data_IF_562956823379
#
_entry.id   IF_562956823379
#
_cell.length_a   1.000
_cell.length_b   1.000
_cell.length_c   1.000
_cell.angle_alpha   90.00
_cell.angle_beta   90.00
_cell.angle_gamma   90.00
#
_symmetry.space_group_name_H-M   'P 1'
#
loop_
_entity.id
_entity.type
_entity.pdbx_description
1 polymer ?
#
# COMPACT_ATOMS: atom_id res chain seq x y z
N UNK A 1 15.03 -24.84 11.04
CA UNK A 1 16.10 -24.87 12.00
C UNK A 1 15.58 -23.77 12.92
N UNK A 2 15.91 -23.36 14.34
CA UNK A 2 15.07 -22.87 14.98
C UNK A 2 15.48 -21.40 14.86
N UNK A 3 15.70 -21.00 13.93
CA UNK A 3 16.21 -19.54 13.28
C UNK A 3 15.32 -19.21 12.01
N UNK A 4 14.25 -20.26 11.94
CA UNK A 4 13.67 -20.56 10.34
C UNK A 4 14.16 -20.25 9.41
N UNK A 5 14.99 -20.39 9.46
CA UNK A 5 16.44 -20.68 7.96
C UNK A 5 16.46 -22.01 7.64
N UNK A 6 15.95 -22.07 5.74
CA UNK A 6 15.98 -23.47 5.51
C UNK A 6 17.34 -23.70 5.20
N UNK A 7 18.00 -25.05 5.10
CA UNK A 7 18.97 -25.49 4.80
C UNK A 7 19.27 -27.05 3.85
N UNK A 8 19.91 -26.64 3.02
CA UNK A 8 19.51 -28.41 2.19
C UNK A 8 20.59 -28.85 2.75
N UNK A 9 19.41 -30.27 3.67
CA UNK A 9 20.04 -31.48 3.99
C UNK A 9 20.52 -32.58 2.65
N UNK A 10 21.11 -33.16 2.65
CA UNK A 10 22.00 -34.38 2.19
C UNK A 10 22.13 -35.99 2.84
N UNK A 11 22.52 -36.84 2.20
CA UNK A 11 23.21 -38.18 2.68
C UNK A 11 24.51 -37.96 3.39
N UNK A 12 25.23 -36.22 3.28
CA UNK A 12 26.42 -36.23 3.47
C UNK A 12 26.94 -35.02 4.15
N UNK A 13 25.71 -34.49 4.51
CA UNK A 13 26.23 -32.83 4.68
C UNK A 13 25.11 -32.02 5.28
N UNK A 14 25.12 -31.04 5.11
CA UNK A 14 24.01 -30.02 5.60
C UNK A 14 24.52 -28.60 5.06
N UNK A 15 23.86 -27.81 4.74
CA UNK A 15 24.14 -26.33 4.33
C UNK A 15 25.65 -26.42 3.56
N UNK A 16 25.75 -27.42 2.96
CA UNK A 16 27.01 -26.88 2.02
C UNK A 16 28.33 -28.18 2.77
N UNK A 17 28.17 -28.05 4.04
CA UNK A 17 29.29 -28.61 4.78
C UNK A 17 28.72 -30.05 5.42
N UNK A 18 30.17 -31.00 4.85
CA UNK A 18 30.16 -32.80 5.09
C UNK A 18 29.95 -33.00 6.68
N UNK A 19 29.82 -34.04 6.90
CA UNK A 19 29.44 -34.60 7.96
C UNK A 19 31.12 -35.15 7.74
N UNK A 20 31.47 -34.54 9.47
CA UNK A 20 32.51 -35.32 10.03
C UNK A 20 32.41 -36.46 10.71
N UNK A 21 31.27 -36.54 11.50
CA UNK A 21 31.22 -37.73 12.28
C UNK A 21 29.12 -37.62 12.35
N UNK A 22 28.35 -38.87 12.19
CA UNK A 22 27.41 -39.14 11.85
C UNK A 22 26.57 -40.06 12.40
N UNK A 23 25.20 -40.01 12.72
CA UNK A 23 24.69 -41.11 13.45
C UNK A 23 24.78 -41.53 15.15
N UNK A 24 25.73 -40.33 15.72
CA UNK A 24 25.89 -40.89 16.64
C UNK A 24 24.52 -40.49 18.33
N UNK A 25 24.44 -42.20 18.29
CA UNK A 25 23.12 -42.20 18.98
C UNK A 25 23.57 -41.72 20.65
N UNK A 26 22.74 -40.49 21.14
CA UNK A 26 22.80 -40.40 22.79
C UNK A 26 20.98 -40.89 23.21
N UNK A 27 21.25 -40.96 24.51
CA UNK A 27 19.80 -40.95 24.84
C UNK A 27 18.34 -40.36 24.89
N UNK A 28 18.82 -39.02 24.14
CA UNK A 28 17.83 -37.97 24.00
C UNK A 28 17.53 -37.45 22.24
N UNK A 29 18.36 -38.41 21.62
CA UNK A 29 18.31 -38.10 20.10
C UNK A 29 19.91 -38.49 19.54
N UNK A 30 20.05 -37.89 17.98
CA UNK A 30 21.16 -38.47 17.22
C UNK A 30 22.27 -37.05 16.87
N UNK A 31 23.62 -37.15 16.94
CA UNK A 31 24.16 -36.07 17.10
C UNK A 31 24.54 -36.35 15.52
N UNK A 32 24.93 -35.31 15.07
CA UNK A 32 25.95 -35.19 13.37
C UNK A 32 26.68 -33.88 13.74
N UNK A 33 27.93 -34.46 13.56
CA UNK A 33 29.07 -33.35 13.47
C UNK A 33 29.12 -32.67 12.23
N UNK A 34 29.98 -31.40 12.19
CA UNK A 34 30.12 -31.11 10.50
C UNK A 34 31.80 -30.73 10.38
N UNK A 35 32.09 -30.50 9.46
CA UNK A 35 33.36 -30.26 9.29
C UNK A 35 33.58 -28.82 9.51
N UNK A 36 33.08 -28.12 9.42
CA UNK A 36 32.98 -26.48 9.16
C UNK A 36 31.50 -26.16 9.53
N UNK A 37 31.54 -24.42 9.80
CA UNK A 37 30.08 -23.82 9.76
C UNK A 37 29.65 -23.65 8.74
N UNK A 38 28.11 -23.72 8.93
CA UNK A 38 27.22 -23.32 7.72
C UNK A 38 26.90 -21.59 7.92
N UNK A 39 27.46 -21.72 6.79
CA UNK A 39 27.00 -19.85 6.17
C UNK A 39 25.70 -19.78 6.63
N UNK A 40 25.76 -18.26 7.29
CA UNK A 40 24.35 -17.95 7.71
C UNK A 40 24.17 -16.91 6.57
N UNK A 41 22.97 -16.95 5.95
CA UNK A 41 22.71 -16.07 5.06
C UNK A 41 21.31 -15.23 5.76
N UNK A 42 21.77 -14.14 6.01
CA UNK A 42 20.32 -13.22 6.39
C UNK A 42 19.14 -13.14 5.55
N UNK A 43 18.05 -12.95 5.76
CA UNK A 43 16.64 -12.46 4.55
C UNK A 43 16.96 -10.99 4.46
N UNK A 44 16.21 -10.74 3.78
CA UNK A 44 16.08 -9.49 3.24
C UNK A 44 16.01 -8.13 4.41
N UNK A 45 15.09 -8.48 5.20
CA UNK A 45 15.19 -7.57 6.24
C UNK A 45 16.42 -7.35 7.21
N UNK A 46 16.93 -8.42 7.44
CA UNK A 46 17.90 -8.78 8.64
C UNK A 46 19.10 -8.13 7.42
N UNK A 47 19.26 -8.31 6.66
CA UNK A 47 20.52 -7.61 5.21
C UNK A 47 20.47 -5.86 5.90
N UNK A 48 19.25 -5.87 5.75
CA UNK A 48 19.03 -3.93 5.96
C UNK A 48 19.77 -3.90 7.02
N UNK A 49 19.50 -4.37 8.59
CA UNK A 49 20.46 -3.73 9.64
C UNK A 49 21.50 -4.56 9.82
N UNK A 50 22.11 -5.23 8.51
CA UNK A 50 23.93 -5.95 8.81
C UNK A 50 24.93 -4.98 8.07
N UNK A 51 23.72 -3.90 6.80
CA UNK A 51 24.32 -3.25 6.00
C UNK A 51 24.42 -1.82 6.63
N UNK A 52 25.62 -1.25 7.10
CA UNK A 52 25.49 0.67 7.77
C UNK A 52 25.29 1.81 6.77
N UNK A 53 25.16 0.96 5.32
CA UNK A 53 24.73 1.81 4.87
C UNK A 53 22.98 2.09 4.22
N UNK A 54 22.40 0.84 4.65
CA UNK A 54 20.95 0.99 4.87
C UNK A 54 20.14 1.09 6.24
N UNK A 55 21.07 1.70 7.15
CA UNK A 55 20.33 1.89 8.56
C UNK A 55 19.13 2.33 8.48
N UNK A 56 19.02 3.94 7.89
CA UNK A 56 18.00 4.68 7.70
C UNK A 56 16.85 3.96 7.56
N UNK A 57 16.76 3.09 6.01
CA UNK A 57 15.55 2.52 5.33
C UNK A 57 15.23 1.57 7.20
N UNK A 58 16.15 0.42 7.15
CA UNK A 58 16.01 -0.39 8.02
C UNK A 58 15.51 -0.08 9.48
N UNK A 59 15.81 1.07 10.91
CA UNK A 59 15.55 1.92 11.40
C UNK A 59 14.13 2.52 11.24
N UNK A 60 13.68 3.17 9.99
CA UNK A 60 12.19 3.13 9.68
C UNK A 60 11.46 2.15 9.97
N UNK A 61 11.74 1.03 9.13
CA UNK A 61 11.07 -0.21 8.73
C UNK A 61 10.73 -0.93 9.83
N UNK A 62 11.90 -1.13 11.04
CA UNK A 62 12.02 -1.65 12.43
C UNK A 62 11.03 -0.49 13.33
N UNK A 63 10.88 0.64 13.10
CA UNK A 63 10.34 1.66 14.54
C UNK A 63 8.61 0.78 14.13
N UNK A 64 8.19 -0.25 13.23
CA UNK A 64 6.62 -0.98 13.15
C UNK A 64 6.75 -2.17 14.00
N UNK A 65 7.75 -2.52 14.44
CA UNK A 65 7.82 -3.79 15.01
C UNK A 65 7.15 -3.66 16.05
N UNK A 66 6.70 -4.71 17.02
CA UNK A 66 6.21 -4.82 18.07
C UNK A 66 5.87 -6.55 18.35
N UNK A 67 6.17 -6.37 19.28
CA UNK A 67 6.36 -7.47 20.21
C UNK A 67 4.85 -8.04 20.78
N UNK A 68 4.15 -9.07 20.12
CA UNK A 68 2.65 -9.14 19.89
C UNK A 68 2.62 -10.52 20.99
N UNK A 69 1.82 -10.85 21.70
CA UNK A 69 1.27 -11.69 22.75
C UNK A 69 0.21 -12.77 21.65
N UNK A 70 0.87 -14.30 21.44
CA UNK A 70 0.38 -15.18 20.40
C UNK A 70 -0.11 -16.15 21.22
N UNK A 71 -1.59 -16.08 21.64
CA UNK A 71 -2.37 -17.16 22.30
C UNK A 71 -2.43 -18.35 21.62
N UNK A 72 -2.06 -18.73 20.03
CA UNK A 72 -2.37 -19.73 19.39
C UNK A 72 -0.88 -20.62 19.61
N UNK A 73 -0.12 -20.33 19.93
CA UNK A 73 1.60 -20.86 20.20
C UNK A 73 1.53 -21.22 22.04
N UNK A 74 0.74 -20.11 22.36
CA UNK A 74 1.03 -20.73 23.60
C UNK A 74 0.46 -21.40 24.54
N UNK A 75 0.75 -22.26 25.30
CA UNK A 75 0.01 -23.29 26.20
C UNK A 75 -0.86 -22.54 27.71
N UNK A 76 -2.26 -22.49 27.35
CA UNK A 76 -3.33 -22.62 27.88
C UNK A 76 -3.38 -23.69 29.34
N UNK A 77 -3.52 -22.93 30.59
CA UNK A 77 -3.31 -23.95 31.72
C UNK A 77 -4.74 -23.73 32.27
N UNK A 78 -5.47 -22.98 32.08
CA UNK A 78 -7.01 -23.21 32.49
C UNK A 78 -7.64 -21.78 32.73
N UNK A 79 -8.82 -21.85 33.13
CA UNK A 79 -9.66 -20.38 32.79
C UNK A 79 -9.47 -19.63 34.85
N UNK A 80 -9.13 -18.66 34.83
CA UNK A 80 -9.72 -17.86 36.13
C UNK A 80 -10.31 -16.52 35.78
N UNK A 81 -11.51 -16.39 37.06
CA UNK A 81 -12.30 -15.54 36.74
C UNK A 81 -12.55 -15.14 35.13
N UNK A 82 -12.81 -16.10 34.64
CA UNK A 82 -12.97 -15.61 33.21
C UNK A 82 -12.03 -15.40 32.00
N UNK A 83 -11.18 -15.41 32.16
CA UNK A 83 -9.71 -15.44 31.30
C UNK A 83 -9.17 -16.73 31.15
N UNK A 84 -8.48 -16.68 29.98
CA UNK A 84 -7.50 -18.10 30.21
C UNK A 84 -6.10 -17.26 30.91
N UNK A 85 -5.85 -18.13 31.43
CA UNK A 85 -4.52 -18.28 32.17
C UNK A 85 -3.67 -19.43 31.59
N UNK A 86 -2.20 -18.27 30.88
CA UNK A 86 -1.16 -19.07 30.35
C UNK A 86 -0.18 -19.63 30.92
N UNK A 87 0.11 -21.30 31.33
CA UNK A 87 1.32 -21.69 31.78
C UNK A 87 2.69 -21.46 31.02
N UNK A 88 2.40 -21.37 29.48
CA UNK A 88 3.53 -20.60 28.91
C UNK A 88 3.20 -19.63 28.17
N UNK A 89 3.78 -18.81 27.60
CA UNK A 89 3.63 -17.59 26.77
C UNK A 89 4.42 -16.96 25.48
N UNK A 90 3.82 -17.86 24.77
CA UNK A 90 5.39 -17.20 23.56
C UNK A 90 4.59 -15.51 22.79
N UNK A 91 5.65 -15.04 22.45
CA UNK A 91 5.52 -13.36 22.47
C UNK A 91 6.55 -13.56 20.87
N UNK A 92 5.74 -13.07 19.91
CA UNK A 92 6.30 -13.12 18.60
C UNK A 92 6.56 -11.48 18.29
N UNK A 93 7.97 -11.38 17.02
CA UNK A 93 7.56 -9.89 17.16
C UNK A 93 7.05 -9.82 15.66
N UNK A 94 6.33 -8.82 15.21
CA UNK A 94 5.15 -8.84 14.52
C UNK A 94 5.76 -7.36 13.65
N UNK A 95 5.66 -7.27 12.44
CA UNK A 95 5.89 -5.71 12.01
C UNK A 95 5.02 -5.61 10.80
N UNK A 96 3.63 -4.24 11.38
CA UNK A 96 2.83 -3.62 11.08
C UNK A 96 3.03 -3.00 9.65
N UNK A 97 4.24 -2.61 9.34
CA UNK A 97 4.42 -2.18 8.20
C UNK A 97 4.99 -3.03 6.86
N UNK A 98 5.62 -3.98 7.58
CA UNK A 98 6.32 -5.41 6.52
C UNK A 98 4.77 -6.40 6.39
N UNK A 99 3.95 -6.03 7.44
CA UNK A 99 2.54 -7.14 6.73
C UNK A 99 1.36 -6.53 5.78
N UNK A 100 2.00 -5.10 5.64
CA UNK A 100 1.27 -4.04 4.21
C UNK A 100 2.09 -4.23 3.42
N UNK A 101 3.03 -3.89 3.08
CA UNK A 101 4.44 -3.75 1.74
C UNK A 101 4.53 -4.96 1.38
N UNK A 102 5.05 -5.76 2.32
CA UNK A 102 6.11 -7.38 2.17
C UNK A 102 6.51 -8.01 2.87
N UNK A 103 6.40 -9.39 3.21
CA UNK A 103 7.04 -9.84 4.59
C UNK A 103 9.13 -10.53 3.88
N UNK A 104 9.38 -9.06 3.79
CA UNK A 104 10.85 -9.48 3.65
C UNK A 104 11.53 -9.78 5.16
N UNK A 105 11.03 -10.13 5.83
CA UNK A 105 11.44 -11.02 7.60
C UNK A 105 10.89 -12.77 7.30
N UNK A 106 9.92 -12.85 6.10
CA UNK A 106 9.77 -14.08 6.32
C UNK A 106 10.53 -15.40 5.84
N UNK A 107 10.69 -16.40 5.79
CA UNK A 107 11.42 -17.30 4.72
C UNK A 107 10.67 -17.90 3.73
N UNK A 108 9.39 -18.35 4.53
CA UNK A 108 8.36 -18.46 3.45
C UNK A 108 7.94 -17.47 2.05
N UNK A 109 8.55 -16.68 2.29
CA UNK A 109 8.40 -15.82 1.12
C UNK A 109 9.30 -15.23 0.80
N UNK A 110 8.90 -14.91 -0.90
CA UNK A 110 10.51 -14.47 -1.85
C UNK A 110 10.25 -13.03 -2.01
N UNK A 111 10.88 -12.06 -2.11
CA UNK A 111 10.66 -10.79 -2.50
C UNK A 111 12.28 -10.34 -2.41
N UNK A 112 12.09 -9.69 -3.74
CA UNK A 112 12.81 -8.64 -4.34
C UNK A 112 12.99 -6.87 -3.77
N UNK A 113 14.12 -6.05 -2.86
CA UNK A 113 13.62 -5.18 -2.30
C UNK A 113 14.67 -4.21 -3.02
N UNK A 114 14.32 -3.04 -3.36
CA UNK A 114 14.73 -1.89 -3.78
C UNK A 114 15.06 -0.78 -2.74
N UNK A 115 16.35 -0.92 -2.15
CA UNK A 115 16.82 -0.09 -0.78
C UNK A 115 17.59 1.17 -1.11
N UNK A 116 17.11 2.28 -0.92
CA UNK A 116 17.70 3.47 -1.10
C UNK A 116 18.99 3.35 0.29
N UNK A 117 19.88 3.70 -0.34
CA UNK A 117 21.35 4.10 0.83
C UNK A 117 20.88 5.44 1.89
N UNK A 118 21.49 5.70 2.93
CA UNK A 118 21.38 6.44 3.80
C UNK A 118 21.23 8.06 3.32
N UNK A 119 22.41 8.26 2.19
CA UNK A 119 22.48 9.25 1.23
C UNK A 119 20.79 9.63 0.51
N UNK A 120 20.91 8.32 -0.30
CA UNK A 120 19.39 8.61 -1.08
C UNK A 120 18.21 8.58 -0.20
N UNK A 121 18.23 8.13 1.10
CA UNK A 121 17.06 8.01 1.83
C UNK A 121 17.09 9.52 2.54
N UNK A 122 17.80 10.35 2.27
CA UNK A 122 18.27 11.53 3.05
C UNK A 122 17.54 12.60 2.05
N UNK A 123 17.54 12.45 0.77
CA UNK A 123 17.66 13.05 -0.14
C UNK A 123 16.06 13.26 -0.53
N UNK A 124 15.40 11.70 -1.11
CA UNK A 124 14.07 11.14 -1.45
C UNK A 124 13.53 12.16 -0.23
N UNK A 125 13.68 11.75 1.31
CA UNK A 125 12.88 12.21 2.48
C UNK A 125 13.05 13.82 2.17
N UNK A 126 13.95 14.60 1.70
CA UNK A 126 13.71 15.94 1.62
C UNK A 126 13.01 16.89 0.67
N UNK A 127 12.73 15.72 -0.37
CA UNK A 127 12.14 16.09 -1.65
C UNK A 127 10.49 15.39 -1.08
N UNK A 128 10.46 14.34 -1.09
CA UNK A 128 9.31 14.04 -0.64
C UNK A 128 8.07 14.09 0.38
N UNK A 129 8.49 15.15 1.51
CA UNK A 129 7.87 15.75 2.61
C UNK A 129 7.51 16.92 1.75
N UNK A 130 7.64 17.88 0.83
CA UNK A 130 7.44 18.60 0.91
C UNK A 130 5.55 18.29 -0.10
N UNK A 131 5.55 17.37 -0.20
CA UNK A 131 4.31 17.03 -0.78
C UNK A 131 2.82 16.74 0.46
N UNK A 132 3.74 16.45 1.74
CA UNK A 132 2.92 16.20 2.50
C UNK A 132 2.55 17.63 4.28
N UNK A 133 2.58 18.35 3.35
CA UNK A 133 2.85 19.39 4.67
C UNK A 133 1.09 19.74 4.99
N UNK A 134 1.21 19.56 6.53
CA UNK A 134 -0.33 19.86 7.57
C UNK A 134 0.10 21.15 8.16
N UNK A 135 -1.44 21.54 8.45
CA UNK A 135 -1.99 22.98 9.26
C UNK A 135 -0.72 22.50 10.89
N UNK A 136 0.32 23.57 11.25
CA UNK A 136 1.24 23.18 12.27
C UNK A 136 0.06 23.45 13.74
N UNK A 137 -1.19 24.11 13.41
CA UNK A 137 -2.49 23.91 14.51
C UNK A 137 -2.70 22.86 14.73
N UNK A 138 -2.13 21.61 14.05
CA UNK A 138 -2.51 20.11 14.19
C UNK A 138 -1.02 19.09 14.72
N UNK A 139 -1.35 19.06 15.81
CA UNK A 139 -0.44 18.61 17.29
C UNK A 139 0.48 17.37 16.78
N UNK A 140 -0.15 16.65 15.81
CA UNK A 140 0.60 15.66 14.88
C UNK A 140 1.16 15.81 13.49
N UNK A 141 1.46 17.33 13.15
CA UNK A 141 1.57 17.91 11.90
C UNK A 141 2.96 17.18 10.79
N UNK A 142 3.99 17.49 11.65
CA UNK A 142 5.50 16.99 11.90
C UNK A 142 5.68 15.34 11.84
N UNK A 143 4.52 15.01 12.45
CA UNK A 143 4.99 13.16 12.58
C UNK A 143 4.41 13.05 11.08
N UNK A 144 3.11 13.17 11.03
CA UNK A 144 2.45 12.90 9.72
C UNK A 144 2.79 12.93 8.73
N UNK A 145 3.95 14.26 8.49
CA UNK A 145 4.86 14.74 7.30
C UNK A 145 6.04 13.62 7.41
N UNK A 146 6.47 13.36 8.50
CA UNK A 146 7.43 12.60 7.98
C UNK A 146 7.09 11.36 8.19
N UNK A 147 5.94 11.00 8.48
CA UNK A 147 5.83 9.64 8.25
C UNK A 147 5.46 9.32 6.86
N UNK A 148 4.50 10.09 6.43
CA UNK A 148 3.89 10.08 5.16
C UNK A 148 4.97 10.03 3.87
N UNK A 149 5.78 10.92 4.17
CA UNK A 149 7.24 11.50 3.10
C UNK A 149 7.86 9.59 3.22
N UNK A 150 8.17 9.50 4.31
CA UNK A 150 8.99 8.51 4.64
C UNK A 150 8.34 6.73 3.73
N UNK A 151 6.78 6.68 4.20
CA UNK A 151 6.05 6.01 3.73
C UNK A 151 6.07 5.59 2.01
N UNK A 152 5.99 6.79 1.59
CA UNK A 152 5.89 6.94 0.33
C UNK A 152 7.26 6.72 -0.48
N UNK A 153 8.64 6.84 0.17
CA UNK A 153 9.73 6.12 -0.19
C UNK A 153 9.63 4.83 -0.80
N UNK A 154 8.86 4.13 0.36
CA UNK A 154 9.03 2.83 0.32
C UNK A 154 7.95 2.39 -0.53
N UNK A 155 7.23 3.26 -0.91
CA UNK A 155 5.93 2.42 -1.91
C UNK A 155 6.51 2.38 -3.40
N UNK A 156 6.06 1.17 -3.72
CA UNK A 156 7.03 1.09 -5.11
C UNK A 156 8.59 -0.24 -5.21
N UNK A 157 8.78 -0.20 -4.00
CA UNK A 157 9.99 -0.73 -3.75
C UNK A 157 9.86 -1.92 -3.41
N UNK A 158 9.09 -2.93 -2.99
CA UNK A 158 8.31 -4.02 -2.77
C UNK A 158 8.24 -5.23 -4.20
N UNK A 159 9.02 -6.24 -4.27
CA UNK A 159 8.69 -6.74 -5.72
C UNK A 159 8.27 -8.52 -5.10
N UNK A 160 7.26 -8.81 -5.23
CA UNK A 160 7.13 -10.49 -4.67
C UNK A 160 6.82 -11.32 -5.93
N UNK A 161 7.72 -12.59 -5.61
CA UNK A 161 8.26 -13.16 -6.19
C UNK A 161 7.98 -14.61 -5.71
N UNK A 162 7.29 -14.80 -4.74
CA UNK A 162 6.80 -16.61 -3.81
C UNK A 162 6.75 -16.88 -4.57
N UNK A 163 5.52 -16.74 -5.46
CA UNK A 163 5.11 -17.91 -6.77
C UNK A 163 6.17 -18.02 -7.80
N UNK A 164 6.95 -17.80 -7.85
CA UNK A 164 7.68 -17.56 -8.80
C UNK A 164 9.39 -16.70 -8.73
N UNK A 165 9.58 -17.66 -7.47
CA UNK A 165 11.39 -17.39 -6.85
C UNK A 165 12.23 -17.04 -7.72
N UNK A 166 12.64 -17.85 -8.89
CA UNK A 166 13.42 -18.43 -9.60
C UNK A 166 13.42 -17.68 -10.92
N UNK A 167 12.27 -17.08 -10.73
CA UNK A 167 12.12 -16.11 -12.53
C UNK A 167 12.57 -15.02 -12.87
N UNK A 168 13.71 -14.91 -13.82
CA UNK A 168 14.02 -13.57 -13.80
C UNK A 168 12.52 -12.83 -14.58
N UNK A 169 13.14 -11.11 -13.79
CA UNK A 169 12.16 -10.33 -14.37
C UNK A 169 12.34 -10.34 -16.42
N UNK A 170 11.08 -10.24 -16.75
CA UNK A 170 11.29 -10.23 -17.91
C UNK A 170 11.37 -8.76 -18.82
N UNK A 171 10.20 -8.32 -19.18
CA UNK A 171 10.36 -6.78 -20.02
C UNK A 171 9.82 -6.00 -18.91
N UNK A 172 9.00 -6.67 -17.63
CA UNK A 172 8.95 -5.96 -16.67
C UNK A 172 9.20 -6.42 -15.03
N UNK A 173 9.21 -5.29 -14.17
CA UNK A 173 8.81 -5.55 -13.00
C UNK A 173 7.70 -4.88 -12.05
N UNK A 174 6.51 -5.96 -11.62
CA UNK A 174 5.33 -5.33 -11.14
C UNK A 174 5.81 -5.16 -9.12
N UNK A 175 6.02 -4.33 -8.78
CA UNK A 175 5.94 -3.72 -7.38
C UNK A 175 4.45 -4.00 -6.52
N UNK A 176 5.00 -4.51 -5.16
CA UNK A 176 3.50 -4.93 -4.50
C UNK A 176 3.71 -3.56 -3.85
N UNK A 177 2.29 -2.43 -4.36
CA UNK A 177 2.33 -1.58 -3.83
C UNK A 177 1.19 -1.61 -2.61
N UNK A 178 1.58 -1.51 -1.33
CA UNK A 178 0.86 -1.08 0.01
C UNK A 178 -0.42 -0.09 -0.34
N UNK A 179 -1.67 -0.58 -0.21
CA UNK A 179 -2.77 0.43 0.07
C UNK A 179 -2.08 1.14 1.15
N UNK A 180 -1.39 2.49 1.73
CA UNK A 180 -1.78 3.56 2.71
C UNK A 180 -3.28 3.69 2.77
N UNK A 181 -3.13 4.56 4.03
CA UNK A 181 -4.26 5.29 4.64
C UNK A 181 -5.09 6.07 3.18
N UNK A 182 -4.15 6.65 2.85
CA UNK A 182 -4.09 7.90 1.22
C UNK A 182 -4.80 7.29 0.31
N UNK A 183 -4.08 5.68 -0.06
CA UNK A 183 -4.47 5.34 -1.37
C UNK A 183 -5.56 4.58 -0.88
N UNK A 184 -6.08 4.35 0.15
CA UNK A 184 -7.27 3.51 0.63
C UNK A 184 -9.34 4.49 0.38
N UNK A 185 -8.03 5.83 0.23
CA UNK A 185 -9.39 6.54 0.26
C UNK A 185 -9.07 7.00 -1.22
N UNK A 186 -8.67 6.80 -2.24
CA UNK A 186 -8.99 6.67 -3.87
C UNK A 186 -9.64 5.50 -4.08
N UNK A 187 -10.59 5.75 -4.93
CA UNK A 187 -11.92 4.54 -4.74
C UNK A 187 -11.12 3.69 -6.23
N UNK A 188 -10.20 3.97 -7.31
CA UNK A 188 -9.80 3.36 -8.41
C UNK A 188 -8.52 3.28 -8.13
N UNK A 189 -7.60 3.39 -7.19
CA UNK A 189 -5.96 3.05 -7.39
C UNK A 189 -5.76 1.99 -7.40
N UNK A 190 -5.57 1.20 -8.82
CA UNK A 190 -5.00 0.08 -9.06
C UNK A 190 -4.05 0.44 -8.48
N UNK A 191 -2.88 -0.60 -8.27
CA UNK A 191 -1.78 -0.59 -7.70
C UNK A 191 -0.71 -0.27 -9.14
N UNK A 192 -0.50 0.42 -9.71
CA UNK A 192 0.05 0.88 -10.87
C UNK A 192 1.71 0.74 -11.17
N UNK A 193 2.07 0.24 -9.99
CA UNK A 193 3.65 0.16 -10.06
C UNK A 193 4.40 -1.14 -10.80
N UNK A 194 4.12 -0.76 -12.37
CA UNK A 194 4.57 -1.85 -13.55
C UNK A 194 6.17 -0.72 -13.73
N UNK A 195 7.35 -1.47 -13.69
CA UNK A 195 8.25 -1.00 -14.25
C UNK A 195 8.85 -1.64 -16.01
N UNK A 196 8.85 -1.07 -16.80
CA UNK A 196 8.95 -1.77 -17.37
C UNK A 196 10.17 -1.69 -17.92
N UNK A 197 11.08 -2.53 -18.43
CA UNK A 197 12.79 -2.70 -19.05
C UNK A 197 13.74 -2.42 -17.25
N UNK A 198 13.49 -3.50 -16.08
CA UNK A 198 13.74 -2.78 -14.64
C UNK A 198 15.51 -2.73 -14.79
N UNK A 199 15.90 -3.49 -15.54
CA UNK A 199 17.43 -3.66 -15.52
C UNK A 199 18.52 -2.56 -16.69
N UNK A 200 17.40 -1.93 -17.90
CA UNK A 200 18.15 -1.01 -19.20
C UNK A 200 18.44 -0.05 -18.53
N UNK A 201 18.75 0.88 -18.91
CA UNK A 201 19.38 2.26 -18.48
C UNK A 201 18.54 3.81 -18.22
N UNK A 202 18.47 3.71 -17.39
CA UNK A 202 16.77 4.47 -16.24
C UNK A 202 16.00 3.75 -16.01
N UNK A 203 15.92 2.47 -15.88
CA UNK A 203 15.01 1.08 -15.60
C UNK A 203 15.38 1.43 -13.99
N UNK A 204 14.49 0.45 -13.00
CA UNK A 204 14.14 0.74 -10.98
C UNK A 204 15.41 -0.04 -10.98
N UNK A 205 16.33 -1.04 -11.51
CA UNK A 205 17.33 -1.40 -11.02
C UNK A 205 18.63 -0.91 -11.66
N UNK A 206 18.84 -0.24 -12.33
CA UNK A 206 19.58 -0.17 -13.19
C UNK A 206 21.02 1.16 -12.08
N UNK A 207 22.19 0.24 -12.30
CA UNK A 207 23.08 0.99 -11.34
C UNK A 207 23.03 0.45 -9.82
N UNK A 208 21.89 -0.66 -9.55
CA UNK A 208 22.27 -0.96 -8.04
C UNK A 208 22.75 -1.83 -8.28
N UNK A 209 23.85 -2.81 -6.84
CA UNK A 209 24.14 -3.37 -5.89
C UNK A 209 22.96 -4.11 -6.08
N UNK A 210 23.42 -5.85 -6.73
CA UNK A 210 22.26 -6.79 -6.27
C UNK A 210 23.04 -7.33 -4.77
N UNK A 211 22.51 -7.85 -3.61
CA UNK A 211 22.42 -8.58 -2.81
C UNK A 211 21.71 -10.23 -2.57
N UNK A 212 22.15 -11.21 -2.52
CA UNK A 212 21.37 -12.06 -2.31
C UNK A 212 20.84 -12.59 -1.08
N UNK A 213 20.09 -12.46 -0.81
CA UNK A 213 19.47 -13.09 0.43
C UNK A 213 18.94 -14.57 0.49
N UNK A 214 18.65 -14.78 1.87
CA UNK A 214 17.81 -16.33 1.64
C UNK A 214 16.66 -16.16 1.45
N UNK A 215 15.92 -15.69 1.63
CA UNK A 215 14.35 -15.05 1.20
C UNK A 215 14.08 -14.20 -0.18
N UNK A 216 15.28 -13.56 -0.81
CA UNK A 216 15.28 -12.95 -2.06
C UNK A 216 16.24 -11.96 -2.35
N UNK A 217 16.20 -11.17 -2.83
CA UNK A 217 17.57 -10.03 -3.18
C UNK A 217 16.93 -8.58 -2.94
N UNK A 218 18.35 -7.95 -1.95
CA UNK A 218 18.21 -6.56 -2.08
C UNK A 218 19.21 -5.54 -3.22
N UNK A 219 18.19 -4.74 -3.91
CA UNK A 219 18.75 -3.84 -4.82
C UNK A 219 18.99 -2.79 -4.06
N UNK A 220 20.28 -2.77 -3.25
CA UNK A 220 21.02 -1.16 -2.95
C UNK A 220 21.23 -0.42 -4.15
N UNK A 221 20.31 0.72 -3.89
CA UNK A 221 20.20 2.14 -5.06
C UNK A 221 21.16 3.25 -4.46
N UNK A 222 21.76 3.86 -4.65
CA UNK A 222 22.60 5.54 -4.79
C UNK A 222 21.29 6.19 -5.16
N UNK A 223 20.98 5.75 -6.53
CA UNK A 223 19.98 6.92 -7.30
C UNK A 223 18.42 5.81 -6.80
N UNK A 224 17.30 6.38 -6.79
CA UNK A 224 16.14 5.77 -6.94
C UNK A 224 15.34 6.16 -7.76
N UNK A 225 15.25 5.44 -9.03
CA UNK A 225 13.75 5.97 -10.12
C UNK A 225 12.97 5.24 -9.96
N UNK A 226 12.68 5.23 -8.65
CA UNK A 226 10.98 5.14 -8.89
C UNK A 226 10.35 6.41 -9.58
N UNK A 227 9.19 5.93 -10.66
CA UNK A 227 8.14 7.20 -10.89
C UNK A 227 7.03 7.33 -9.94
N UNK A 228 7.06 8.78 -9.19
CA UNK A 228 6.00 8.72 -7.96
C UNK A 228 4.81 8.75 -8.66
N UNK A 229 4.30 9.29 -10.12
CA UNK A 229 2.94 8.96 -10.59
C UNK A 229 2.85 7.77 -10.65
N UNK A 230 3.87 6.40 -10.55
CA UNK A 230 3.32 4.94 -10.20
C UNK A 230 3.04 4.37 -8.77
N UNK A 231 3.29 5.40 -7.98
CA UNK A 231 3.34 5.34 -6.33
C UNK A 231 2.48 6.24 -5.66
N UNK A 232 2.75 6.94 -5.23
CA UNK A 232 1.39 8.09 -4.18
C UNK A 232 0.70 9.34 -5.26
N UNK A 233 1.91 9.21 -6.35
CA UNK A 233 1.34 10.84 -7.01
C UNK A 233 0.05 10.45 -8.18
N UNK A 234 -1.01 10.17 -7.68
CA UNK A 234 -1.73 9.52 -7.89
C UNK A 234 -3.39 10.67 -8.42
N UNK A 235 -3.58 10.14 -9.56
CA UNK A 235 -5.24 10.89 -10.31
C UNK A 235 -6.15 10.43 -9.01
N UNK A 236 -6.78 12.01 -8.41
CA UNK A 236 -7.66 11.57 -7.33
C UNK A 236 -8.94 11.34 -8.17
N UNK A 237 -9.45 10.31 -7.98
CA UNK A 237 -11.17 10.31 -8.58
C UNK A 237 -12.34 10.39 -6.77
N UNK A 238 -13.26 10.92 -7.31
CA UNK A 238 -13.92 10.77 -5.96
C UNK A 238 -15.50 10.38 -6.97
N UNK A 239 -15.93 9.27 -6.75
CA UNK A 239 -17.53 9.36 -6.96
C UNK A 239 -18.44 9.49 -6.15
N UNK A 240 -19.73 10.33 -7.41
CA UNK A 240 -20.47 11.57 -6.28
C UNK A 240 -21.21 9.95 -5.15
N UNK A 241 -21.68 8.53 -5.75
CA UNK A 241 -22.23 7.53 -5.24
C UNK A 241 -21.99 7.02 -4.20
N UNK A 242 -20.15 6.98 -4.12
CA UNK A 242 -19.94 6.93 -2.66
C UNK A 242 -20.29 7.83 -1.48
N UNK A 243 -21.12 7.13 -0.64
CA UNK A 243 -21.78 7.82 0.37
C UNK A 243 -20.49 8.56 1.13
N UNK A 244 -19.38 7.70 1.44
CA UNK A 244 -17.82 7.55 2.28
C UNK A 244 -17.63 9.41 1.93
N UNK A 245 -17.56 9.57 0.39
CA UNK A 245 -17.52 11.02 0.42
C UNK A 245 -18.62 12.51 0.42
N UNK A 246 -19.40 11.67 0.73
CA UNK A 246 -20.53 13.14 0.82
C UNK A 246 -20.29 13.13 2.64
N UNK A 247 -20.46 15.31 2.34
CA UNK A 247 -20.38 15.36 3.88
C UNK A 247 -21.11 16.33 4.18
N UNK A 248 -22.03 16.86 3.21
CA UNK A 248 -23.37 17.58 3.67
C UNK A 248 -24.44 17.31 2.45
N UNK A 249 -25.13 17.61 2.77
CA UNK A 249 -26.83 17.47 1.70
C UNK A 249 -27.71 19.03 2.37
N UNK A 250 -27.53 19.60 1.48
CA UNK A 250 -28.47 20.82 2.36
C UNK A 250 -29.78 21.44 0.66
N UNK A 251 -30.90 21.60 1.03
CA UNK A 251 -32.14 22.03 0.02
C UNK A 251 -32.00 20.86 -0.81
N UNK A 252 -31.82 19.66 -0.88
CA UNK A 252 -31.72 18.63 -1.85
C UNK A 252 -32.55 17.08 -0.75
N UNK A 253 -33.47 16.52 -2.25
CA UNK A 253 -34.23 15.28 -1.35
C UNK A 253 -32.58 14.10 -0.42
N UNK A 254 -33.17 13.90 0.48
CA UNK A 254 -32.24 12.39 0.98
C UNK A 254 -32.97 11.56 1.28
N UNK A 255 -32.21 10.30 1.27
CA UNK A 255 -30.99 10.19 0.34
C UNK A 255 -30.81 10.66 -0.99
N UNK A 256 -29.65 10.94 -1.76
CA UNK A 256 -29.58 11.21 -2.94
C UNK A 256 -30.19 10.11 -4.08
N UNK A 257 -30.69 10.42 -4.94
CA UNK A 257 -30.84 9.11 -5.78
C UNK A 257 -29.82 8.93 -6.98
N UNK A 258 -29.42 7.54 -6.70
CA UNK A 258 -28.22 7.43 -7.38
C UNK A 258 -29.33 7.02 -8.96
N UNK A 259 -29.12 6.82 -10.71
CA UNK A 259 -29.16 6.49 -11.16
C UNK A 259 -28.17 5.80 -12.12
N UNK A 260 -28.67 4.45 -12.58
CA UNK A 260 -27.69 3.83 -13.24
C UNK A 260 -28.34 4.15 -14.59
N UNK A 261 -27.02 3.76 -16.01
CA UNK A 261 -27.22 4.17 -17.19
C UNK A 261 -27.37 2.60 -17.67
N UNK A 262 -28.61 1.90 -18.51
CA UNK A 262 -28.18 1.07 -18.90
C UNK A 262 -27.59 0.42 -20.19
N UNK A 263 -27.42 -0.92 -20.73
CA UNK A 263 -26.56 -0.82 -22.18
C UNK A 263 -27.21 -0.35 -22.94
N UNK A 264 -28.35 0.06 -23.30
CA UNK A 264 -28.97 0.29 -24.78
C UNK A 264 -28.72 1.48 -24.97
N UNK A 265 -28.46 2.36 -23.50
CA UNK A 265 -28.42 3.90 -23.39
C UNK A 265 -27.45 4.21 -23.76
N UNK A 266 -27.37 5.77 -24.91
CA UNK A 266 -25.98 6.53 -25.17
C UNK A 266 -25.55 6.72 -24.30
N UNK A 267 -25.40 7.04 -23.10
CA UNK A 267 -24.36 7.20 -21.91
C UNK A 267 -23.75 6.00 -21.08
N UNK A 268 -23.87 4.63 -21.49
CA UNK A 268 -23.54 3.48 -21.23
C UNK A 268 -21.86 3.81 -21.67
N UNK A 269 -21.02 3.31 -21.08
CA UNK A 269 -19.41 3.40 -20.37
C UNK A 269 -18.92 4.91 -20.73
N UNK A 270 -19.91 5.86 -20.57
CA UNK A 270 -19.37 6.99 -20.70
C UNK A 270 -19.50 7.55 -19.65
N UNK A 271 -19.87 7.01 -18.15
CA UNK A 271 -20.20 7.39 -17.20
C UNK A 271 -19.29 6.24 -16.38
N UNK A 272 -18.48 7.07 -15.27
CA UNK A 272 -17.80 5.85 -14.41
C UNK A 272 -18.83 5.08 -13.75
N UNK A 273 -18.74 3.63 -13.59
CA UNK A 273 -19.97 2.32 -12.94
C UNK A 273 -20.99 2.62 -13.79
N UNK A 274 -21.12 3.24 -14.85
CA UNK A 274 -22.47 3.64 -15.19
C UNK A 274 -23.71 4.10 -14.06
N UNK A 275 -23.04 4.70 -13.39
CA UNK A 275 -24.19 5.43 -12.77
C UNK A 275 -24.10 7.04 -12.55
N UNK A 276 -24.98 8.32 -11.87
CA UNK A 276 -24.42 9.27 -11.57
C UNK A 276 -25.53 9.19 -10.40
N UNK A 277 -25.20 10.35 -9.36
CA UNK A 277 -26.27 11.13 -8.32
C UNK A 277 -26.86 12.05 -9.04
N UNK A 278 -28.27 11.94 -9.10
CA UNK A 278 -29.05 12.82 -9.28
C UNK A 278 -29.54 13.72 -8.39
N UNK A 279 -29.49 14.90 -8.07
CA UNK A 279 -29.36 15.83 -6.75
C UNK A 279 -31.03 16.90 -7.27
N UNK A 280 -31.63 15.92 -6.26
CA UNK A 280 -33.19 16.93 -6.76
C UNK A 280 -33.72 17.54 -5.60
N UNK A 281 -33.81 19.10 -6.38
CA UNK A 281 -33.94 20.38 -5.38
C UNK A 281 -35.31 19.54 -4.16
N UNK A 282 -35.14 19.87 -3.11
CA UNK A 282 -35.95 19.54 -1.95
C UNK A 282 -37.26 20.55 -2.31
N UNK A 283 -38.62 19.74 -2.60
CA UNK A 283 -39.88 20.32 -3.48
C UNK A 283 -40.64 21.54 -1.59
N UNK A 284 -40.09 22.46 -1.80
CA UNK A 284 -40.57 23.29 -0.77
C UNK A 284 -42.10 24.70 -0.92
N UNK A 285 -42.15 24.56 -2.45
CA UNK A 285 -43.51 25.32 -3.07
C UNK A 285 -44.40 24.51 -4.23
N UNK A 286 -45.35 24.84 -4.66
CA UNK A 286 -46.27 24.76 -5.37
C UNK A 286 -45.26 24.63 -6.98
N UNK A 287 -44.88 26.04 -7.07
CA UNK A 287 -43.65 26.32 -8.19
C UNK A 287 -42.36 25.96 -8.42
N UNK A 288 -42.02 24.82 -8.90
CA UNK A 288 -40.96 24.53 -9.06
C UNK A 288 -39.81 25.63 -9.28
N UNK A 289 -40.26 26.62 -10.06
CA UNK A 289 -38.92 27.91 -9.93
C UNK A 289 -38.86 28.65 -8.95
N UNK A 290 -39.22 28.15 -7.82
CA UNK A 290 -39.23 28.37 -6.07
C UNK A 290 -38.68 27.22 -5.40
N UNK A 291 -38.10 26.51 -5.81
CA UNK A 291 -37.53 25.64 -4.89
C UNK A 291 -35.81 26.32 -5.35
N UNK A 292 -35.12 25.72 -3.73
CA UNK A 292 -34.20 26.23 -3.02
C UNK A 292 -32.93 25.97 -4.30
N UNK A 293 -31.99 26.06 -4.55
CA UNK A 293 -31.16 25.61 -4.83
C UNK A 293 -30.12 24.51 -4.31
N UNK A 294 -30.48 23.08 -4.72
CA UNK A 294 -29.71 21.96 -3.92
C UNK A 294 -27.87 21.87 -3.69
N UNK A 295 -27.57 21.99 -2.93
CA UNK A 295 -25.55 22.10 -2.29
C UNK A 295 -25.93 20.72 -1.74
N UNK A 296 -24.31 19.90 -2.73
CA UNK A 296 -23.87 18.65 -2.45
C UNK A 296 -22.36 19.32 -2.09
N UNK A 297 -21.91 18.69 -1.06
CA UNK A 297 -20.51 18.82 0.12
C UNK A 297 -19.87 17.32 -0.52
N UNK A 298 -18.81 17.18 -1.12
CA UNK A 298 -17.84 16.01 -1.45
C UNK A 298 -16.49 16.57 -0.54
N UNK A 299 -15.85 15.58 0.12
CA UNK A 299 -14.47 15.97 0.60
C UNK A 299 -13.41 15.06 -0.51
N UNK A 300 -12.87 15.66 -0.88
CA UNK A 300 -11.57 15.19 -1.61
C UNK A 300 -10.66 14.19 -0.91
N UNK A 301 -10.35 13.55 -0.46
CA UNK A 301 -9.02 12.91 0.24
C UNK A 301 -8.02 12.57 -0.26
N UNK A 302 -6.74 12.52 0.00
CA UNK A 302 -5.94 12.25 -0.48
C UNK A 302 -4.83 13.32 -1.29
N UNK A 303 -5.41 14.84 -1.33
CA UNK A 303 -4.20 15.82 -2.07
C UNK A 303 -2.88 15.86 -1.31
N UNK A 304 -2.08 16.30 -2.29
CA UNK A 304 -1.15 16.69 -2.09
C UNK A 304 -0.47 17.83 -1.75
N UNK A 305 0.50 18.65 -0.92
CA UNK A 305 1.22 19.71 -0.97
C UNK A 305 1.61 20.29 -2.27
N UNK A 306 2.50 21.69 -2.68
CA UNK A 306 3.24 21.58 -3.85
C UNK A 306 2.95 21.44 -5.01
N UNK A 307 1.81 20.90 -5.15
CA UNK A 307 1.33 20.63 -6.37
C UNK A 307 0.23 20.85 -6.90
N UNK A 308 0.37 21.53 -8.26
CA UNK A 308 -1.09 21.89 -9.21
C UNK A 308 -2.02 20.55 -9.41
N UNK A 309 -3.28 21.31 -9.20
CA UNK A 309 -4.32 20.28 -9.86
C UNK A 309 -4.81 20.80 -10.41
N UNK A 310 -5.39 20.17 -11.77
CA UNK A 310 -6.47 20.30 -12.48
C UNK A 310 -7.81 19.62 -12.07
N UNK A 311 -9.03 20.34 -11.84
CA UNK A 311 -9.91 19.97 -11.43
C UNK A 311 -11.50 20.02 -11.95
N UNK A 312 -12.32 18.67 -12.45
CA UNK A 312 -12.81 18.28 -13.44
C UNK A 312 -14.20 18.24 -12.36
N UNK A 313 -15.70 18.61 -12.90
CA UNK A 313 -16.83 17.79 -12.67
C UNK A 313 -17.33 17.35 -13.52
N UNK A 314 -16.81 15.91 -13.65
CA UNK A 314 -18.35 15.15 -14.69
C UNK A 314 -19.83 15.14 -14.10
N UNK A 315 -20.64 16.12 -15.29
CA UNK A 315 -21.97 16.09 -15.33
C UNK A 315 -22.48 15.22 -16.28
N UNK A 316 -24.01 14.39 -15.69
CA UNK A 316 -24.72 13.81 -16.76
C UNK A 316 -25.65 15.21 -17.05
N UNK A 317 -26.43 15.19 -17.93
CA UNK A 317 -27.65 15.63 -18.67
C UNK A 317 -28.86 15.47 -17.94
N UNK A 318 -29.79 16.13 -17.64
CA UNK A 318 -30.97 15.76 -17.13
C UNK A 318 -31.59 14.68 -18.46
N UNK A 319 -32.49 13.48 -17.54
CA UNK A 319 -32.66 12.57 -18.07
C UNK A 319 -31.64 11.40 -18.47
N UNK A 320 -30.14 11.48 -18.23
CA UNK A 320 -29.34 10.63 -18.75
C UNK A 320 -29.61 9.43 -18.84
N UNK A 321 -30.21 8.80 -17.85
CA UNK A 321 -30.65 7.69 -17.16
C UNK A 321 -31.51 7.26 -18.06
N UNK A 322 -32.71 7.97 -18.66
CA UNK A 322 -33.78 7.41 -19.60
C UNK A 322 -33.10 7.20 -20.98
N UNK A 323 -33.42 5.66 -21.73
CA UNK A 323 -32.46 5.53 -22.87
C UNK A 323 -33.61 6.22 -24.25
N UNK A 324 -35.08 6.45 -23.56
CA UNK A 324 -36.13 7.05 -24.53
C UNK A 324 -35.92 8.52 -24.49
N UNK A 325 -35.15 9.14 -24.05
CA UNK A 325 -35.33 10.82 -23.72
C UNK A 325 -35.15 11.07 -25.35
N UNK A 326 -35.07 12.56 -25.33
CA UNK A 326 -34.90 13.03 -26.32
C UNK A 326 -33.67 13.71 -26.10
N UNK A 327 -32.92 14.56 -26.98
CA UNK A 327 -31.90 15.59 -27.32
C UNK A 327 -32.54 16.93 -26.59
N UNK A 328 -34.05 17.15 -26.37
CA UNK A 328 -34.71 18.19 -25.92
C UNK A 328 -35.28 17.86 -24.30
N UNK A 329 -35.09 16.76 -24.26
CA UNK A 329 -35.29 16.02 -23.03
C UNK A 329 -33.85 16.61 -22.02
N UNK A 330 -33.07 15.90 -22.48
CA UNK A 330 -31.73 15.86 -21.76
C UNK A 330 -31.16 17.28 -21.92
N UNK A 331 -31.08 18.17 -21.30
CA UNK A 331 -30.72 20.10 -21.13
C UNK A 331 -29.31 19.84 -20.26
N UNK A 332 -28.56 20.53 -20.46
CA UNK A 332 -27.41 20.85 -19.85
C UNK A 332 -27.89 21.24 -18.14
N UNK A 333 -26.85 20.56 -17.28
CA UNK A 333 -26.92 21.17 -16.14
C UNK A 333 -26.34 22.41 -16.23
N UNK A 334 -27.01 23.44 -15.07
CA UNK A 334 -25.89 24.37 -14.31
C UNK A 334 -25.47 24.17 -13.66
N UNK A 335 -24.34 24.30 -12.94
CA UNK A 335 -23.81 23.60 -11.40
C UNK A 335 -22.52 25.09 -11.46
N UNK A 336 -22.48 25.44 -10.26
CA UNK A 336 -21.59 26.16 -9.67
C UNK A 336 -20.86 25.43 -8.63
N UNK A 337 -19.18 25.75 -8.65
CA UNK A 337 -18.58 24.81 -8.13
C UNK A 337 -18.13 25.86 -6.91
N UNK A 338 -17.54 25.52 -6.01
CA UNK A 338 -17.11 25.82 -4.63
C UNK A 338 -15.95 25.09 -3.91
N UNK A 339 -14.90 25.83 -4.13
CA UNK A 339 -13.45 24.71 -3.56
C UNK A 339 -13.54 25.81 -1.94
N UNK A 340 -13.80 24.84 -0.95
CA UNK A 340 -13.19 25.06 -0.32
C UNK A 340 -11.97 24.11 0.73
N UNK A 341 -10.92 24.98 1.40
CA UNK A 341 -10.28 24.51 1.60
C UNK A 341 -9.89 24.53 3.03
N UNK A 342 -10.17 23.66 3.77
CA UNK A 342 -9.71 23.33 5.38
C UNK A 342 -8.66 23.46 6.11
N UNK A 343 -7.93 24.43 6.61
CA UNK A 343 -6.94 24.77 7.08
C UNK A 343 -6.83 23.59 8.02
#
# INVERSE_FOLDING_TARGET
MMNGKYQVLTQTGIGGQTFEASNELHSNGVLYTLNGQVEYFPNVFEYLGLDPELDSVYHFINSYSVYDFDPNQSVAGGIVDGETVYLDSVVVLRNNLLSQYGLINSEDSTYWMLAPTNTAWTELYDEYREYFVYDKSLAAADSLQENNAKMSILMGAFFNRTDNPDAAFQDSALSTIAPTALMRLLQDAEPKGIYYKPFEAGGIFDGTEDIVCSNGHVRKAETFNIDKSKTFLQTIKVEAENLINQKSLLECETPLTIRTVSMDNAFYNKLSGNAYVDVIPKNTSEDPDKFPAPKVTFSIPGTLSNIPYDIYIVTAPVEAYNPYATDEDRLPNRIRGILNFNN
#
